data_IF_625584505878
#
_entry.id   IF_625584505878
#
_cell.length_a   1.000
_cell.length_b   1.000
_cell.length_c   1.000
_cell.angle_alpha   90.00
_cell.angle_beta   90.00
_cell.angle_gamma   90.00
#
_symmetry.space_group_name_H-M   'P 1'
#
loop_
_entity.id
_entity.type
_entity.pdbx_description
1 polymer ?
#
# COMPACT_ATOMS: atom_id res chain seq x y z
N UNK A 1 -67.63 -40.05 31.29
CA UNK A 1 -67.15 -39.10 31.32
C UNK A 1 -66.50 -38.35 29.56
N UNK A 2 -66.38 -36.94 29.57
CA UNK A 2 -65.53 -36.16 29.13
C UNK A 2 -64.55 -36.60 28.25
N UNK A 3 -64.05 -36.41 27.24
CA UNK A 3 -62.73 -36.12 26.46
C UNK A 3 -62.70 -35.00 25.70
N UNK A 4 -62.39 -33.73 26.15
CA UNK A 4 -62.21 -32.37 25.23
C UNK A 4 -60.98 -32.36 24.35
N UNK A 5 -61.73 -32.09 22.97
CA UNK A 5 -61.14 -31.38 22.25
C UNK A 5 -60.00 -30.38 22.28
N UNK A 6 -58.65 -30.98 22.15
CA UNK A 6 -57.61 -29.55 22.16
C UNK A 6 -56.79 -29.18 20.67
N UNK A 7 -57.12 -27.88 19.82
CA UNK A 7 -56.45 -28.07 18.64
C UNK A 7 -55.48 -27.10 19.27
N UNK A 8 -54.31 -27.33 18.95
CA UNK A 8 -53.15 -27.08 18.83
C UNK A 8 -52.02 -26.71 17.64
N UNK A 9 -52.55 -25.17 17.70
CA UNK A 9 -52.14 -24.44 16.44
C UNK A 9 -50.51 -24.94 16.45
N UNK A 10 -49.74 -25.08 15.81
CA UNK A 10 -47.99 -25.13 15.76
C UNK A 10 -47.70 -23.73 14.67
N UNK A 11 -47.65 -22.69 15.48
CA UNK A 11 -46.80 -21.65 14.84
C UNK A 11 -45.35 -22.36 14.25
N UNK A 12 -45.56 -22.19 12.90
CA UNK A 12 -44.48 -22.63 11.84
C UNK A 12 -43.58 -21.46 12.29
N UNK A 13 -42.11 -20.85 13.05
CA UNK A 13 -41.09 -20.52 12.87
C UNK A 13 -40.48 -21.36 11.52
N UNK A 14 -40.73 -20.45 10.90
CA UNK A 14 -39.25 -20.12 9.60
C UNK A 14 -38.01 -19.78 10.63
N UNK A 15 -37.36 -20.55 10.93
CA UNK A 15 -35.65 -20.75 11.46
C UNK A 15 -35.24 -20.32 10.09
N UNK A 16 -34.81 -19.15 10.52
CA UNK A 16 -33.27 -18.42 9.26
C UNK A 16 -32.32 -19.16 10.19
N UNK A 17 -32.35 -19.90 8.92
CA UNK A 17 -31.03 -20.96 8.92
C UNK A 17 -29.87 -20.50 9.29
N UNK A 18 -29.50 -20.84 10.31
CA UNK A 18 -28.11 -20.95 10.95
C UNK A 18 -27.20 -21.67 10.42
N UNK A 19 -26.23 -21.32 9.54
CA UNK A 19 -25.49 -22.18 8.99
C UNK A 19 -24.90 -22.66 9.35
N UNK A 20 -24.98 -24.01 10.10
CA UNK A 20 -23.94 -24.72 10.85
C UNK A 20 -22.86 -24.69 10.66
N UNK A 21 -21.65 -24.62 11.24
CA UNK A 21 -20.11 -25.36 10.76
C UNK A 21 -20.24 -26.35 10.61
N UNK A 22 -20.68 -27.80 9.81
CA UNK A 22 -20.62 -28.52 9.65
C UNK A 22 -19.87 -29.12 8.49
N UNK A 23 -19.21 -27.91 8.22
CA UNK A 23 -18.02 -28.62 7.10
C UNK A 23 -16.38 -28.07 7.05
N UNK A 24 -16.57 -29.34 7.81
CA UNK A 24 -15.27 -30.11 8.44
C UNK A 24 -15.14 -31.05 8.48
N UNK A 25 -14.88 -32.39 8.06
CA UNK A 25 -15.26 -33.74 8.83
C UNK A 25 -13.78 -33.51 9.58
N UNK A 26 -14.78 -33.81 11.17
CA UNK A 26 -13.98 -34.20 12.10
C UNK A 26 -12.73 -35.59 11.87
N UNK A 27 -11.60 -35.34 11.22
CA UNK A 27 -10.53 -36.13 11.19
C UNK A 27 -9.68 -36.90 12.96
N UNK A 28 -10.12 -38.13 12.60
CA UNK A 28 -9.53 -38.64 14.27
C UNK A 28 -8.04 -37.90 14.73
N UNK A 29 -8.31 -37.36 15.38
CA UNK A 29 -7.37 -36.43 16.35
C UNK A 29 -5.71 -36.20 16.08
N UNK A 30 -5.40 -37.35 15.53
CA UNK A 30 -3.89 -37.87 15.37
C UNK A 30 -2.95 -37.65 13.86
N UNK A 31 -3.75 -37.61 12.75
CA UNK A 31 -2.97 -38.11 11.67
C UNK A 31 -3.25 -36.67 10.48
N UNK A 32 -4.07 -35.55 10.60
CA UNK A 32 -4.46 -34.69 9.87
C UNK A 32 -3.72 -33.51 10.44
N UNK A 33 -2.23 -32.63 9.42
CA UNK A 33 -2.05 -31.48 9.78
C UNK A 33 -3.06 -30.21 10.01
N UNK A 34 -2.79 -29.14 10.75
CA UNK A 34 -3.79 -27.49 10.53
C UNK A 34 -3.08 -27.35 9.66
N UNK A 35 -3.96 -26.47 8.38
CA UNK A 35 -4.02 -25.62 8.16
C UNK A 35 -3.58 -24.11 8.41
N UNK A 36 -2.70 -24.40 9.52
CA UNK A 36 -1.98 -23.64 10.14
C UNK A 36 -1.36 -22.56 9.90
N UNK A 37 -0.90 -21.25 10.61
CA UNK A 37 0.05 -20.10 10.43
C UNK A 37 1.50 -20.65 11.35
N UNK A 38 0.95 -21.34 12.18
CA UNK A 38 2.22 -22.30 13.01
C UNK A 38 1.70 -23.54 14.17
N UNK A 39 2.64 -24.61 14.89
CA UNK A 39 2.25 -25.19 16.04
C UNK A 39 1.30 -26.56 15.17
N UNK A 40 2.33 -27.39 15.56
CA UNK A 40 2.08 -28.83 15.82
C UNK A 40 1.50 -29.55 14.10
N UNK A 41 2.58 -30.20 13.72
CA UNK A 41 2.42 -30.61 12.07
C UNK A 41 1.93 -29.44 11.43
N UNK A 42 2.63 -29.03 10.56
CA UNK A 42 2.78 -28.13 9.26
C UNK A 42 2.28 -26.58 9.02
N UNK A 43 2.88 -25.92 8.61
CA UNK A 43 2.77 -24.55 8.08
C UNK A 43 3.12 -23.57 8.63
N UNK A 44 4.38 -22.19 8.53
CA UNK A 44 4.28 -21.81 6.81
C UNK A 44 5.84 -20.84 6.62
N UNK A 45 6.42 -20.85 5.17
CA UNK A 45 7.49 -20.29 4.96
C UNK A 45 7.20 -19.06 3.86
N UNK A 46 8.29 -18.68 3.51
CA UNK A 46 8.05 -17.08 3.62
C UNK A 46 8.98 -16.73 1.99
N UNK A 47 9.18 -15.84 0.83
CA UNK A 47 10.15 -14.99 0.32
C UNK A 47 11.03 -14.04 1.38
N UNK A 48 12.09 -13.45 0.97
CA UNK A 48 13.07 -12.22 1.20
C UNK A 48 12.84 -11.19 2.31
N UNK A 49 10.82 -11.03 1.99
CA UNK A 49 10.92 -9.56 2.50
C UNK A 49 9.40 -10.01 3.33
N UNK A 50 9.42 -9.11 4.60
CA UNK A 50 8.37 -9.41 5.89
C UNK A 50 7.45 -8.35 5.86
N UNK A 51 5.98 -8.87 6.02
CA UNK A 51 5.30 -8.03 5.95
C UNK A 51 5.14 -7.72 7.38
N UNK A 52 5.91 -7.72 8.41
CA UNK A 52 6.04 -7.27 9.71
C UNK A 52 7.02 -6.29 9.96
N UNK A 53 7.86 -6.04 8.82
CA UNK A 53 9.18 -5.07 8.40
C UNK A 53 8.59 -3.77 7.68
N UNK A 54 7.74 -3.69 6.94
CA UNK A 54 6.68 -3.32 6.14
C UNK A 54 5.39 -2.39 7.13
N UNK A 55 5.70 -2.81 8.40
CA UNK A 55 4.64 -2.70 9.47
C UNK A 55 3.03 -3.20 9.51
N UNK A 56 2.57 -3.67 8.45
CA UNK A 56 1.52 -4.82 8.32
C UNK A 56 1.18 -6.14 9.27
N UNK A 57 0.69 -5.77 10.61
CA UNK A 57 0.95 -6.83 11.52
C UNK A 57 -0.25 -8.05 11.14
N UNK A 58 -1.00 -7.46 10.31
CA UNK A 58 -2.39 -8.80 9.82
C UNK A 58 -2.73 -8.41 8.57
N UNK A 59 -3.20 -9.68 8.19
CA UNK A 59 -3.78 -10.09 7.21
C UNK A 59 -5.20 -10.85 6.67
N UNK A 60 -6.09 -10.40 5.74
CA UNK A 60 -7.38 -11.07 6.03
C UNK A 60 -6.70 -12.43 4.77
N UNK A 61 -7.82 -13.66 4.92
CA UNK A 61 -7.64 -15.03 3.96
C UNK A 61 -9.33 -15.32 3.75
N UNK A 62 -9.50 -15.65 2.44
CA UNK A 62 -10.40 -16.57 2.35
C UNK A 62 -9.40 -17.73 1.31
N UNK A 63 -10.21 -18.86 1.93
CA UNK A 63 -9.86 -20.27 1.66
C UNK A 63 -10.76 -21.15 0.61
N UNK A 64 -10.25 -21.82 -0.47
CA UNK A 64 -11.51 -22.83 -0.81
C UNK A 64 -10.84 -24.24 -1.36
N UNK A 65 -11.65 -25.48 -1.37
CA UNK A 65 -10.96 -26.51 -1.16
C UNK A 65 -11.55 -27.27 -2.76
N UNK A 66 -11.45 -27.73 -3.45
CA UNK A 66 -11.71 -28.14 -4.49
C UNK A 66 -11.28 -29.85 -5.03
N UNK A 67 -12.12 -30.32 -5.64
CA UNK A 67 -11.79 -32.18 -5.85
C UNK A 67 -12.76 -32.32 -7.04
N UNK A 68 -11.96 -33.51 -7.78
CA UNK A 68 -12.54 -33.99 -9.21
C UNK A 68 -13.93 -34.49 -9.05
N UNK A 69 -14.43 -34.63 -8.11
CA UNK A 69 -16.08 -34.91 -7.88
C UNK A 69 -16.60 -34.00 -7.23
N UNK A 70 -15.91 -33.42 -6.27
CA UNK A 70 -16.87 -32.39 -5.28
C UNK A 70 -17.11 -30.96 -5.66
N UNK A 71 -18.19 -30.29 -5.29
CA UNK A 71 -18.32 -29.06 -5.53
C UNK A 71 -17.55 -28.39 -4.65
N UNK A 72 -16.94 -26.93 -4.95
CA UNK A 72 -16.37 -26.11 -3.77
C UNK A 72 -16.73 -26.07 -2.81
N UNK A 73 -16.01 -26.19 -1.65
CA UNK A 73 -16.26 -25.89 -0.36
C UNK A 73 -15.09 -24.92 -0.18
N UNK A 74 -15.89 -23.48 1.02
CA UNK A 74 -15.40 -22.89 1.82
C UNK A 74 -14.71 -23.59 2.99
N UNK A 75 -13.34 -22.73 3.43
CA UNK A 75 -12.67 -23.30 4.55
C UNK A 75 -12.16 -22.23 5.42
N UNK A 76 -11.92 -21.17 5.05
CA UNK A 76 -11.73 -19.52 5.16
C UNK A 76 -12.82 -18.71 4.76
N UNK A 77 -13.62 -17.99 5.84
CA UNK A 77 -14.28 -16.91 5.36
C UNK A 77 -13.53 -15.82 5.63
N UNK A 78 -12.56 -14.25 5.08
CA UNK A 78 -11.96 -12.90 5.75
C UNK A 78 -11.26 -13.61 7.12
N UNK A 79 -10.67 -14.84 7.20
CA UNK A 79 -9.91 -14.74 8.50
C UNK A 79 -8.99 -14.17 8.62
N UNK A 80 -9.10 -13.15 10.05
CA UNK A 80 -7.91 -12.44 10.15
C UNK A 80 -6.18 -13.55 10.72
N UNK A 81 -5.28 -13.29 9.42
CA UNK A 81 -3.88 -13.62 10.57
C UNK A 81 -3.38 -12.37 11.23
N UNK A 82 -3.27 -12.54 12.39
CA UNK A 82 -2.45 -11.47 13.16
C UNK A 82 -0.95 -11.90 13.23
N UNK A 83 0.55 -11.23 13.22
CA UNK A 83 1.72 -11.41 13.73
C UNK A 83 1.72 -10.77 15.21
N UNK A 84 2.78 -11.71 16.01
CA UNK A 84 3.27 -11.16 17.10
C UNK A 84 4.60 -11.76 17.46
N UNK A 85 5.23 -11.20 17.71
CA UNK A 85 6.86 -10.36 18.09
C UNK A 85 7.20 -11.18 19.73
N UNK A 86 5.93 -11.50 20.55
CA UNK A 86 5.97 -12.44 22.25
C UNK A 86 6.42 -10.89 22.46
N UNK A 87 6.56 -10.06 22.51
CA UNK A 87 7.18 -8.53 23.04
C UNK A 87 6.68 -7.67 22.95
N UNK A 88 5.06 -7.73 22.67
CA UNK A 88 3.60 -6.73 22.69
C UNK A 88 3.63 -5.68 21.23
N UNK A 89 4.62 -6.74 20.47
CA UNK A 89 4.33 -6.07 18.72
C UNK A 89 3.38 -6.92 18.72
N UNK A 90 2.27 -5.93 17.93
CA UNK A 90 0.75 -7.29 17.16
C UNK A 90 0.06 -7.38 18.18
N UNK A 91 -0.39 -8.87 17.99
CA UNK A 91 -1.38 -9.60 18.29
C UNK A 91 -1.29 -10.18 20.09
N UNK A 92 -1.85 -10.84 20.94
CA UNK A 92 -2.09 -11.38 21.66
C UNK A 92 -1.73 -12.64 21.82
N UNK A 93 -0.41 -12.99 21.65
CA UNK A 93 -0.49 -14.87 21.25
C UNK A 93 -0.90 -15.15 22.86
N UNK A 94 -1.23 -15.14 23.80
CA UNK A 94 -1.12 -15.74 25.17
C UNK A 94 -2.40 -17.08 25.15
N UNK A 95 -3.28 -17.20 23.94
CA UNK A 95 -3.87 -18.18 24.30
C UNK A 95 -3.81 -19.49 22.91
N UNK A 96 -2.53 -19.22 22.15
CA UNK A 96 -2.53 -19.98 21.11
C UNK A 96 -2.14 -20.78 20.81
N UNK A 97 -2.12 -21.64 21.02
CA UNK A 97 -1.08 -22.93 20.26
C UNK A 97 -0.49 -23.33 19.66
N UNK A 98 -0.59 -21.90 18.38
CA UNK A 98 0.04 -22.37 16.96
C UNK A 98 1.12 -21.18 17.17
N UNK A 99 1.06 -20.04 17.55
CA UNK A 99 2.25 -18.89 17.61
C UNK A 99 3.85 -19.60 17.84
N UNK A 100 4.76 -19.49 17.38
CA UNK A 100 6.19 -19.24 17.63
C UNK A 100 7.14 -17.71 17.31
N UNK A 101 7.92 -17.69 18.24
CA UNK A 101 8.96 -16.15 18.00
C UNK A 101 9.95 -16.15 17.34
N UNK A 102 10.36 -17.21 16.28
CA UNK A 102 11.16 -17.39 15.68
C UNK A 102 10.18 -17.83 13.94
N UNK A 103 10.40 -17.22 13.06
CA UNK A 103 10.65 -18.02 11.60
C UNK A 103 11.15 -18.67 11.36
N UNK A 104 10.47 -19.77 11.07
CA UNK A 104 11.20 -21.26 10.19
C UNK A 104 11.51 -21.65 8.85
N UNK A 105 11.89 -22.38 8.36
CA UNK A 105 11.39 -23.32 6.90
C UNK A 105 10.14 -24.08 6.44
N UNK A 106 10.00 -23.78 5.44
CA UNK A 106 8.72 -24.60 4.46
C UNK A 106 8.19 -26.33 5.17
N UNK A 107 9.08 -26.60 6.17
CA UNK A 107 8.83 -27.74 7.10
C UNK A 107 9.20 -28.04 8.18
N UNK A 108 9.78 -27.18 9.22
CA UNK A 108 9.52 -27.15 10.22
C UNK A 108 8.17 -26.32 11.28
N UNK A 109 7.57 -25.40 10.46
CA UNK A 109 6.52 -24.95 10.85
C UNK A 109 6.21 -24.02 11.78
N UNK A 110 7.24 -23.23 12.19
CA UNK A 110 7.38 -22.77 12.84
C UNK A 110 7.14 -20.85 12.34
N UNK A 111 6.49 -20.26 12.62
CA UNK A 111 5.76 -18.73 12.37
C UNK A 111 5.64 -17.99 13.43
N UNK A 112 5.76 -16.71 13.61
CA UNK A 112 4.81 -15.40 14.44
C UNK A 112 3.61 -15.12 14.27
N UNK A 113 3.09 -15.93 12.85
CA UNK A 113 1.62 -15.46 12.45
C UNK A 113 0.59 -16.37 13.03
N UNK A 114 -0.44 -16.09 13.35
CA UNK A 114 -1.63 -16.75 13.73
C UNK A 114 -2.69 -16.07 13.75
N UNK A 115 -3.80 -17.42 13.52
CA UNK A 115 -4.99 -16.79 13.35
C UNK A 115 -6.18 -17.62 14.77
N UNK A 116 -5.26 -18.54 14.76
CA UNK A 116 -6.65 -19.57 16.53
C UNK A 116 -6.36 -18.15 17.40
N UNK A 117 -8.20 -18.38 18.26
CA UNK A 117 -8.31 -17.53 18.94
C UNK A 117 -8.52 -16.00 18.23
N UNK A 118 -8.15 -15.43 17.49
CA UNK A 118 -8.40 -14.32 16.76
C UNK A 118 -9.76 -14.43 16.95
N UNK A 119 -10.13 -12.55 17.17
CA UNK A 119 -11.45 -11.76 17.62
C UNK A 119 -11.09 -10.65 17.59
N UNK A 120 -12.39 -9.85 18.23
CA UNK A 120 -12.60 -8.66 18.79
C UNK A 120 -11.92 -8.13 19.72
N UNK A 121 -11.31 -8.79 20.51
CA UNK A 121 -11.27 -8.77 21.84
C UNK A 121 -9.47 -8.74 21.95
N UNK A 122 -8.77 -9.48 21.24
CA UNK A 122 -7.62 -10.35 21.17
C UNK A 122 -6.22 -9.12 20.33
N UNK A 123 -6.64 -8.24 20.45
CA UNK A 123 -5.94 -7.00 20.05
C UNK A 123 -6.06 -5.54 20.95
N UNK A 124 -4.91 -5.41 21.82
CA UNK A 124 -5.08 -4.95 22.78
C UNK A 124 -4.06 -3.43 23.07
N UNK A 125 -3.01 -3.52 21.88
CA UNK A 125 -2.39 -2.57 21.96
C UNK A 125 -2.71 -1.01 22.23
N UNK A 126 -1.95 -0.04 22.72
CA UNK A 126 -2.26 1.35 23.30
C UNK A 126 -0.94 1.99 22.33
N UNK A 127 -0.17 1.97 21.76
CA UNK A 127 0.97 2.28 21.47
C UNK A 127 1.39 1.82 20.07
N UNK A 128 0.93 2.97 19.15
CA UNK A 128 1.03 3.08 18.09
C UNK A 128 2.60 2.23 17.23
N UNK A 129 3.31 2.65 18.08
CA UNK A 129 4.92 2.08 17.41
C UNK A 129 4.84 0.67 17.57
N UNK A 130 3.78 0.26 18.19
CA UNK A 130 3.51 -1.51 18.16
C UNK A 130 2.76 -2.10 17.10
N UNK A 131 2.28 -1.57 16.06
CA UNK A 131 1.22 -1.71 15.34
C UNK A 131 -0.22 -0.92 15.45
N UNK A 132 -1.28 -1.35 14.78
CA UNK A 132 -2.24 -0.76 15.49
C UNK A 132 -2.75 -0.23 16.54
N UNK A 133 -3.81 0.48 17.09
CA UNK A 133 -4.58 0.42 17.89
C UNK A 133 -6.17 -0.22 18.26
N UNK A 134 -5.64 -0.56 19.69
CA UNK A 134 -7.44 -1.06 20.14
C UNK A 134 -8.47 -0.45 19.71
N UNK A 135 -8.31 0.88 19.88
CA UNK A 135 -9.32 2.14 19.21
C UNK A 135 -9.60 1.62 17.65
N UNK A 136 -8.66 0.97 16.60
CA UNK A 136 -8.84 1.06 15.32
C UNK A 136 -10.19 -0.57 15.18
N UNK A 137 -10.89 -0.82 15.35
CA UNK A 137 -11.79 -1.75 15.11
C UNK A 137 -12.08 -2.40 13.94
N UNK A 138 -11.48 -1.84 13.05
CA UNK A 138 -11.71 -1.77 11.64
C UNK A 138 -10.83 -3.29 11.28
N UNK A 139 -9.22 -2.88 11.86
CA UNK A 139 -8.19 -3.98 11.76
C UNK A 139 -8.49 -5.53 13.24
N UNK A 140 -9.54 -5.17 13.67
CA UNK A 140 -9.85 -6.20 14.56
C UNK A 140 -10.98 -7.57 13.82
N UNK A 141 -10.94 -8.97 13.96
CA UNK A 141 -11.55 -9.63 13.53
C UNK A 141 -12.79 -9.63 13.50
N UNK A 142 -13.80 -9.43 11.82
CA UNK A 142 -15.39 -9.86 11.98
C UNK A 142 -15.63 -10.60 12.25
N UNK A 143 -15.05 -11.86 12.87
CA UNK A 143 -15.19 -13.45 13.39
C UNK A 143 -15.19 -13.17 14.61
N UNK A 144 -15.45 -13.54 15.89
CA UNK A 144 -14.85 -13.69 16.86
C UNK A 144 -14.93 -15.28 16.85
N UNK A 145 -13.72 -15.79 17.88
CA UNK A 145 -12.72 -17.18 18.29
C UNK A 145 -13.10 -17.83 17.07
N UNK A 146 -11.97 -17.20 15.83
CA UNK A 146 -11.20 -18.11 14.84
C UNK A 146 -10.81 -19.61 14.96
N UNK A 147 -11.13 -20.39 14.65
CA UNK A 147 -10.99 -21.28 15.10
C UNK A 147 -10.11 -22.10 14.28
N UNK A 148 -8.89 -22.81 14.53
CA UNK A 148 -7.94 -23.99 13.84
C UNK A 148 -8.60 -24.92 12.50
N UNK A 149 -8.54 -24.67 11.56
CA UNK A 149 -8.77 -25.53 10.09
C UNK A 149 -7.96 -26.49 10.41
N UNK A 150 -7.76 -27.47 9.36
CA UNK A 150 -7.39 -28.79 8.77
C UNK A 150 -6.98 -29.56 7.36
N UNK A 151 -5.90 -29.96 7.23
CA UNK A 151 -5.93 -29.68 5.71
C UNK A 151 -7.17 -31.62 5.13
N UNK A 152 -7.83 -31.22 4.59
CA UNK A 152 -8.75 -32.05 4.25
C UNK A 152 -8.44 -32.98 3.07
N UNK A 153 -8.08 -34.14 2.84
CA UNK A 153 -7.11 -34.87 2.65
C UNK A 153 -8.57 -35.60 1.50
N UNK A 154 -9.89 -35.42 1.43
CA UNK A 154 -10.57 -35.68 0.21
C UNK A 154 -10.42 -34.94 -0.99
N UNK A 155 -9.82 -33.27 -0.98
CA UNK A 155 -9.72 -32.61 -1.54
C UNK A 155 -8.35 -32.34 -2.52
N UNK A 156 -8.03 -32.69 -3.61
CA UNK A 156 -6.83 -32.39 -4.46
C UNK A 156 -5.96 -31.37 -4.02
N UNK A 157 -6.82 -29.72 -4.52
CA UNK A 157 -6.08 -28.48 -4.23
C UNK A 157 -6.75 -27.84 -3.40
N UNK A 158 -5.97 -26.54 -2.30
CA UNK A 158 -6.92 -25.85 -1.88
C UNK A 158 -6.29 -24.10 -2.43
N UNK A 159 -7.11 -23.46 -2.96
CA UNK A 159 -7.28 -21.87 -3.02
C UNK A 159 -6.95 -20.93 -1.62
N UNK A 160 -5.79 -19.89 -1.54
CA UNK A 160 -5.67 -19.55 -0.68
C UNK A 160 -6.09 -17.84 -1.75
N UNK A 161 -6.63 -17.17 -0.77
CA UNK A 161 -6.86 -15.43 -1.93
C UNK A 161 -6.56 -14.82 0.17
N UNK A 162 -5.93 -13.71 -0.36
CA UNK A 162 -5.36 -13.38 0.93
C UNK A 162 -4.81 -11.84 0.07
N UNK A 163 -5.53 -10.69 1.71
CA UNK A 163 -4.85 -9.36 1.39
C UNK A 163 -4.38 -7.88 3.01
N UNK A 164 -3.75 -7.28 2.94
CA UNK A 164 -3.42 -6.60 3.67
C UNK A 164 -3.23 -5.04 3.20
N UNK A 165 -3.87 -4.57 5.01
CA UNK A 165 -3.72 -4.75 5.85
C UNK A 165 -5.61 -5.15 6.13
N UNK A 166 -5.66 -6.21 7.24
CA UNK A 166 -7.00 -6.86 7.68
C UNK A 166 -7.88 -5.74 7.65
N UNK A 167 -9.42 -5.49 6.95
CA UNK A 167 -10.76 -5.43 7.20
C UNK A 167 -12.12 -6.10 7.80
N UNK A 168 -12.25 -5.46 8.63
CA UNK A 168 -13.60 -6.44 9.09
C UNK A 168 -14.67 -6.48 8.06
N UNK A 169 -14.83 -5.20 7.71
CA UNK A 169 -15.99 -4.87 6.91
C UNK A 169 -15.21 -4.44 5.48
N UNK A 170 -16.09 -4.47 4.39
CA UNK A 170 -15.77 -3.12 3.03
C UNK A 170 -14.89 -4.03 2.00
N UNK A 171 -13.90 -5.25 2.93
CA UNK A 171 -13.53 -6.35 1.32
C UNK A 171 -14.23 -7.62 1.42
N UNK A 172 -14.24 -8.15 0.13
CA UNK A 172 -15.30 -9.17 -0.04
C UNK A 172 -14.44 -9.75 -1.18
N UNK A 173 -14.85 -10.82 -1.26
CA UNK A 173 -14.35 -12.14 -2.03
C UNK A 173 -15.30 -13.02 -3.18
N UNK A 174 -15.83 -12.75 -4.19
CA UNK A 174 -16.63 -13.74 -5.21
C UNK A 174 -15.75 -14.81 -5.65
N UNK A 175 -16.05 -15.90 -4.95
CA UNK A 175 -15.81 -17.07 -5.47
C UNK A 175 -16.25 -17.76 -6.91
N UNK A 176 -17.36 -17.00 -7.44
CA UNK A 176 -17.53 -17.24 -8.50
C UNK A 176 -16.94 -16.78 -9.60
N UNK A 177 -16.33 -15.35 -9.44
CA UNK A 177 -15.58 -14.49 -10.35
C UNK A 177 -14.29 -14.39 -10.16
N UNK A 178 -14.07 -15.14 -8.73
CA UNK A 178 -12.54 -14.90 -8.49
C UNK A 178 -11.64 -13.84 -8.23
N UNK A 179 -12.74 -13.00 -7.55
CA UNK A 179 -12.59 -11.59 -7.35
C UNK A 179 -12.38 -11.20 -5.98
N UNK A 180 -11.55 -10.31 -5.51
CA UNK A 180 -11.35 -9.74 -4.34
C UNK A 180 -12.06 -8.28 -4.63
N UNK A 181 -12.78 -7.64 -3.67
CA UNK A 181 -13.69 -6.09 -4.04
C UNK A 181 -12.96 -5.66 -3.00
N UNK A 182 -12.33 -3.92 -3.03
CA UNK A 182 -12.01 -3.31 -1.87
C UNK A 182 -13.26 -2.44 -2.30
N UNK A 183 -14.09 -2.08 -1.32
CA UNK A 183 -15.32 -1.43 -1.31
C UNK A 183 -14.65 0.42 -1.05
N UNK A 184 -15.59 1.34 -1.18
CA UNK A 184 -15.52 2.68 -1.24
C UNK A 184 -15.32 2.77 0.08
N UNK A 185 -14.41 3.76 0.85
CA UNK A 185 -14.43 3.85 2.07
C UNK A 185 -13.83 2.99 3.07
N UNK A 186 -13.26 1.07 2.47
CA UNK A 186 -12.95 0.09 2.87
C UNK A 186 -11.50 -0.05 3.34
N UNK A 187 -10.74 1.32 2.86
CA UNK A 187 -9.14 1.58 3.26
C UNK A 187 -9.39 3.44 3.11
N UNK A 188 -8.39 3.71 3.76
CA UNK A 188 -7.92 5.15 3.82
C UNK A 188 -7.06 5.23 2.32
N UNK A 189 -7.30 6.19 1.26
CA UNK A 189 -6.03 6.86 1.00
C UNK A 189 -4.59 7.81 1.68
N UNK A 190 -3.84 7.53 1.57
CA UNK A 190 -3.39 7.98 2.52
C UNK A 190 -1.58 8.49 2.30
N UNK A 191 -1.15 8.82 3.26
CA UNK A 191 0.59 8.94 3.03
C UNK A 191 1.26 8.26 4.61
N UNK A 192 2.57 8.02 4.59
CA UNK A 192 3.82 8.07 5.60
C UNK A 192 3.37 6.74 6.21
N UNK A 193 1.93 6.11 6.34
CA UNK A 193 1.92 5.01 7.81
C UNK A 193 1.43 3.98 6.59
N UNK A 194 2.37 3.25 5.72
CA UNK A 194 2.29 2.11 4.94
C UNK A 194 1.21 1.04 5.57
N UNK A 195 1.00 0.71 6.98
CA UNK A 195 0.32 -0.18 7.72
C UNK A 195 -1.09 0.26 7.42
N UNK A 196 -1.61 1.07 7.28
CA UNK A 196 -2.99 2.03 7.18
C UNK A 196 -3.36 1.84 5.79
N UNK A 197 -2.36 2.66 4.81
CA UNK A 197 -2.70 2.97 3.79
C UNK A 197 -2.63 2.09 2.41
N UNK A 198 -1.37 1.89 2.02
CA UNK A 198 -1.05 0.63 1.44
C UNK A 198 -1.81 -0.69 1.64
N UNK A 199 -2.18 -0.95 0.12
CA UNK A 199 -3.09 -2.21 0.52
C UNK A 199 -2.26 -3.16 -0.66
N UNK A 200 -2.50 -4.05 -0.28
CA UNK A 200 -1.57 -5.19 -0.18
C UNK A 200 -2.43 -7.15 -1.16
N UNK A 201 -1.92 -7.59 -1.66
CA UNK A 201 -2.85 -8.99 -1.76
C UNK A 201 -2.22 -10.31 -2.20
N UNK A 202 -2.26 -11.28 -1.92
CA UNK A 202 -1.60 -12.49 -2.53
C UNK A 202 -2.63 -13.42 -2.76
N UNK A 203 -1.74 -14.67 -3.53
CA UNK A 203 -2.75 -15.75 -4.23
C UNK A 203 -1.95 -17.06 -3.94
N UNK A 204 -2.37 -18.18 -3.64
CA UNK A 204 -1.75 -19.71 -2.96
C UNK A 204 -2.46 -20.43 -3.26
N UNK A 205 -2.21 -21.67 -4.35
CA UNK A 205 -2.78 -22.88 -4.22
C UNK A 205 -1.67 -24.05 -3.36
N UNK A 206 -2.35 -24.59 -2.91
CA UNK A 206 -1.65 -26.01 -1.94
C UNK A 206 -2.00 -27.22 -2.56
N UNK A 207 -1.67 -28.25 -2.81
CA UNK A 207 -1.90 -29.60 -2.95
C UNK A 207 -2.00 -30.21 -1.71
N UNK A 208 -3.20 -31.79 -1.46
CA UNK A 208 -3.15 -32.35 -0.43
C UNK A 208 -1.96 -33.02 0.07
N UNK A 209 -0.92 -33.35 -1.37
CA UNK A 209 -0.03 -34.46 -1.31
C UNK A 209 1.16 -33.42 -0.44
N UNK A 210 1.18 -32.31 -0.64
CA UNK A 210 2.13 -31.43 0.12
C UNK A 210 2.12 -31.67 1.66
N UNK A 211 0.93 -31.24 1.93
CA UNK A 211 0.71 -30.96 3.37
C UNK A 211 1.38 -29.96 4.18
N UNK A 212 2.33 -28.45 2.83
CA UNK A 212 3.21 -27.97 3.49
C UNK A 212 2.47 -26.60 3.75
N UNK A 213 3.05 -25.82 4.53
CA UNK A 213 3.57 -24.46 4.65
C UNK A 213 3.16 -23.68 3.45
N UNK A 214 1.96 -22.63 3.03
CA UNK A 214 0.83 -21.67 2.47
C UNK A 214 1.83 -20.86 2.02
N UNK A 215 2.54 -20.61 1.68
CA UNK A 215 3.64 -19.56 1.43
C UNK A 215 2.84 -18.28 -0.01
N UNK A 216 2.26 -17.21 1.19
CA UNK A 216 2.23 -16.56 0.21
C UNK A 216 3.12 -14.95 -0.11
N UNK A 217 2.89 -14.49 -1.42
CA UNK A 217 3.58 -13.48 -2.05
C UNK A 217 3.16 -12.51 -2.09
N UNK A 218 2.77 -11.50 -1.10
CA UNK A 218 2.22 -10.43 -1.31
C UNK A 218 2.65 -9.06 -1.85
N UNK A 219 2.07 -8.45 -2.75
CA UNK A 219 2.01 -7.46 -3.54
C UNK A 219 1.24 -6.18 -3.78
N UNK A 220 1.94 -5.24 -4.12
CA UNK A 220 1.09 -3.84 -4.06
C UNK A 220 0.20 -3.59 -4.59
N UNK A 221 -1.53 -3.22 -4.52
CA UNK A 221 -2.47 -2.61 -5.33
C UNK A 221 -1.53 -1.61 -5.71
N UNK A 222 -1.05 -0.61 -5.01
CA UNK A 222 -0.61 0.14 -5.52
C UNK A 222 0.86 0.43 -5.81
N UNK A 223 1.20 2.21 -6.17
CA UNK A 223 2.39 2.05 -6.28
C UNK A 223 3.21 2.90 -4.96
N UNK A 224 4.28 2.68 -4.70
CA UNK A 224 4.94 4.11 -3.39
C UNK A 224 5.41 5.20 -4.61
N UNK A 225 5.31 6.59 -4.10
CA UNK A 225 5.63 7.62 -4.64
C UNK A 225 5.90 8.74 -3.69
N UNK A 226 7.62 9.16 -4.43
CA UNK A 226 8.23 10.09 -3.39
C UNK A 226 8.94 10.91 -4.27
N UNK A 227 9.41 11.77 -3.66
CA UNK A 227 10.13 13.54 -4.25
C UNK A 227 11.25 13.68 -3.94
N UNK A 228 12.27 14.58 -4.76
CA UNK A 228 13.80 14.61 -4.28
C UNK A 228 13.94 16.04 -5.51
N UNK A 229 14.79 16.70 -4.77
CA UNK A 229 15.16 18.60 -5.24
C UNK A 229 16.84 17.55 -5.15
N UNK A 230 17.41 18.59 -5.88
CA UNK A 230 18.75 19.91 -6.07
C UNK A 230 18.73 21.00 -6.77
N UNK A 231 19.42 21.88 -6.87
CA UNK A 231 20.31 23.00 -7.81
C UNK A 231 20.94 23.01 -8.70
N UNK A 232 20.81 23.73 -9.57
CA UNK A 232 22.16 24.43 -10.28
C UNK A 232 22.16 25.82 -10.36
N UNK A 233 21.77 26.79 -9.37
CA UNK A 233 21.74 28.20 -9.59
C UNK A 233 22.70 29.29 -9.12
N UNK A 234 23.40 29.60 -10.24
CA UNK A 234 25.10 30.36 -9.88
C UNK A 234 24.97 31.29 -9.02
N UNK A 235 25.56 31.58 -7.96
CA UNK A 235 25.59 33.50 -6.96
C UNK A 235 24.53 33.06 -5.94
N UNK A 236 23.49 31.67 -6.22
CA UNK A 236 22.67 31.87 -4.89
C UNK A 236 22.35 30.56 -4.76
N UNK A 237 21.76 30.08 -3.54
CA UNK A 237 21.30 28.90 -2.86
C UNK A 237 19.94 28.75 -2.67
N UNK A 238 19.17 27.69 -2.69
CA UNK A 238 17.75 27.15 -2.21
C UNK A 238 17.30 26.23 -1.60
N UNK A 239 16.63 27.84 -0.91
CA UNK A 239 15.04 27.35 0.53
C UNK A 239 14.18 27.05 0.00
N UNK A 240 13.73 25.54 0.39
CA UNK A 240 12.38 25.15 -0.22
C UNK A 240 11.13 25.70 0.78
N UNK A 241 10.23 26.56 0.56
CA UNK A 241 8.94 27.07 1.33
C UNK A 241 7.44 26.46 1.16
N UNK A 242 6.73 26.37 1.86
CA UNK A 242 5.45 26.16 1.59
C UNK A 242 4.64 26.83 0.23
N UNK A 243 3.92 26.28 -0.05
CA UNK A 243 3.64 27.11 -0.98
C UNK A 243 2.67 28.15 -1.08
N UNK A 244 1.58 27.96 -0.12
CA UNK A 244 0.61 28.69 0.28
C UNK A 244 1.18 29.16 1.70
N UNK A 245 0.47 29.01 3.07
CA UNK A 245 0.99 28.62 4.23
C UNK A 245 1.84 27.85 5.02
N UNK A 246 1.60 28.01 5.79
CA UNK A 246 2.47 27.08 6.82
C UNK A 246 1.08 25.44 6.91
N UNK A 247 2.57 24.45 6.88
CA UNK A 247 2.17 22.92 6.83
C UNK A 247 1.53 22.45 5.18
N UNK A 248 1.52 23.27 4.18
CA UNK A 248 0.81 22.99 2.86
C UNK A 248 1.89 22.59 2.21
N UNK A 249 3.30 23.03 2.32
CA UNK A 249 4.12 21.88 1.87
C UNK A 249 4.16 22.32 0.39
N UNK A 250 5.18 21.20 -0.70
CA UNK A 250 4.82 21.12 -2.07
C UNK A 250 3.87 20.90 -2.37
N UNK A 251 2.98 20.73 -2.99
CA UNK A 251 1.43 20.60 -3.53
C UNK A 251 1.87 19.77 -5.26
N UNK A 252 1.25 18.70 -5.18
CA UNK A 252 0.78 18.23 -6.95
C UNK A 252 -0.65 18.13 -7.51
N UNK A 253 -1.28 18.69 -8.29
CA UNK A 253 -2.14 18.67 -8.54
C UNK A 253 -2.72 18.20 -9.69
N UNK A 254 -3.80 17.11 -9.37
CA UNK A 254 -4.04 16.28 -10.59
C UNK A 254 -4.96 16.77 -11.89
N UNK A 255 -3.95 16.85 -13.19
CA UNK A 255 -4.00 17.27 -14.61
C UNK A 255 -4.10 16.48 -15.30
N UNK A 256 -4.51 16.75 -16.64
CA UNK A 256 -4.50 16.52 -18.18
C UNK A 256 -4.16 17.58 -18.98
N UNK A 257 -2.89 17.34 -19.97
CA UNK A 257 -2.22 18.55 -20.29
C UNK A 257 -2.79 17.97 -22.58
N UNK A 258 -3.27 18.66 -23.14
CA UNK A 258 -3.52 18.54 -24.39
C UNK A 258 -2.94 20.02 -24.88
N UNK A 259 -1.81 20.01 -25.77
CA UNK A 259 -0.98 21.25 -26.58
C UNK A 259 -0.99 21.73 -25.07
N UNK A 260 -0.58 23.24 -25.18
CA UNK A 260 -0.21 24.40 -24.06
C UNK A 260 -1.75 24.27 -23.35
N UNK A 261 -3.17 23.25 -23.08
CA UNK A 261 -3.82 23.55 -22.28
C UNK A 261 -3.48 22.37 -21.17
N UNK A 262 -4.41 22.92 -19.70
CA UNK A 262 -3.67 22.43 -18.81
C UNK A 262 -5.59 22.02 -18.17
N UNK A 263 -5.70 20.94 -17.49
CA UNK A 263 -7.59 20.77 -17.00
C UNK A 263 -7.17 19.87 -15.92
N UNK A 264 -8.25 20.67 -14.50
CA UNK A 264 -7.90 19.64 -13.77
C UNK A 264 -8.65 18.21 -13.64
N UNK A 265 -8.18 17.23 -13.19
CA UNK A 265 -8.13 15.67 -13.64
C UNK A 265 -8.55 15.39 -11.86
N UNK A 266 -9.36 13.81 -12.23
CA UNK A 266 -9.35 12.97 -11.19
C UNK A 266 -8.55 11.24 -11.13
N UNK A 267 -7.84 11.17 -9.94
CA UNK A 267 -6.65 9.94 -9.93
C UNK A 267 -7.46 8.88 -9.23
N UNK A 268 -7.66 7.27 -9.86
CA UNK A 268 -8.12 6.09 -8.92
C UNK A 268 -6.98 5.89 -7.52
N UNK A 269 -7.83 5.85 -6.61
CA UNK A 269 -7.13 5.28 -5.22
C UNK A 269 -7.66 3.42 -5.31
N UNK A 270 -7.06 3.32 -4.23
CA UNK A 270 -7.50 1.85 -3.28
C UNK A 270 -9.06 1.71 -3.22
N UNK A 271 -9.92 2.64 -2.84
CA UNK A 271 -10.99 2.89 -2.95
C UNK A 271 -12.00 2.11 -3.69
N UNK A 272 -12.29 1.16 -3.79
CA UNK A 272 -13.44 0.50 -5.59
C UNK A 272 -12.69 -0.07 -5.80
N UNK A 273 -11.49 -0.47 -5.75
CA UNK A 273 -10.34 -1.26 -6.82
C UNK A 273 -11.17 -2.96 -6.30
N UNK A 274 -10.91 -3.84 -7.63
CA UNK A 274 -10.87 -5.15 -7.72
C UNK A 274 -9.90 -5.90 -8.14
N UNK A 275 -9.47 -6.89 -7.36
CA UNK A 275 -8.08 -7.55 -7.84
C UNK A 275 -8.64 -8.93 -8.69
N UNK A 276 -8.37 -9.62 -9.99
CA UNK A 276 -9.28 -10.62 -10.36
C UNK A 276 -7.77 -11.96 -10.26
N UNK A 277 -8.37 -12.80 -10.23
CA UNK A 277 -7.42 -13.99 -10.13
C UNK A 277 -7.98 -15.48 -10.72
N UNK A 278 -8.77 -14.92 -12.10
CA UNK A 278 -9.24 -15.99 -12.94
C UNK A 278 -8.51 -17.02 -14.06
N UNK A 279 -7.09 -15.91 -14.19
CA UNK A 279 -6.29 -16.58 -14.91
C UNK A 279 -5.41 -17.41 -14.00
N UNK A 280 -5.31 -17.34 -13.17
CA UNK A 280 -4.51 -18.30 -12.27
C UNK A 280 -4.47 -17.91 -10.61
N UNK A 281 -4.37 -19.06 -9.45
CA UNK A 281 -4.11 -18.91 -8.52
C UNK A 281 -2.93 -18.63 -7.94
N UNK A 282 -1.78 -19.35 -8.39
CA UNK A 282 -0.56 -19.07 -7.82
C UNK A 282 0.46 -17.93 -8.82
N UNK A 283 0.34 -18.27 -9.95
CA UNK A 283 1.09 -18.05 -11.32
C UNK A 283 -0.05 -17.99 -12.38
N UNK A 284 0.25 -16.85 -13.30
CA UNK A 284 -0.40 -16.81 -14.61
C UNK A 284 0.72 -16.79 -15.30
N UNK A 285 0.63 -17.23 -16.99
CA UNK A 285 1.43 -17.54 -17.36
C UNK A 285 3.19 -16.78 -17.66
N UNK A 286 3.61 -17.68 -17.56
CA UNK A 286 5.41 -17.21 -17.27
C UNK A 286 5.74 -16.42 -18.95
N UNK A 287 5.98 -15.34 -18.64
CA UNK A 287 6.88 -14.59 -19.74
C UNK A 287 7.55 -13.03 -18.70
N UNK A 288 8.25 -13.80 -18.21
CA UNK A 288 9.02 -12.39 -16.94
C UNK A 288 8.09 -10.80 -16.71
N UNK A 289 7.30 -11.42 -15.76
CA UNK A 289 6.12 -10.44 -15.10
C UNK A 289 5.42 -10.53 -13.83
N UNK A 290 5.94 -9.79 -13.10
CA UNK A 290 5.05 -9.95 -11.66
C UNK A 290 3.45 -9.97 -11.99
N UNK A 291 2.79 -10.85 -11.43
CA UNK A 291 1.50 -11.08 -11.69
C UNK A 291 0.49 -10.08 -11.87
N UNK A 292 -0.21 -10.41 -12.83
CA UNK A 292 -1.31 -8.99 -13.02
C UNK A 292 -2.45 -9.68 -12.87
N UNK A 293 -2.30 -9.06 -11.51
CA UNK A 293 -4.27 -8.96 -11.09
C UNK A 293 -4.44 -7.57 -11.57
N UNK A 294 -5.49 -7.77 -12.56
CA UNK A 294 -6.26 -7.00 -13.78
C UNK A 294 -6.52 -6.41 -12.57
N UNK A 295 -6.63 -4.99 -11.92
CA UNK A 295 -7.57 -3.41 -11.79
C UNK A 295 -8.63 -3.23 -12.30
N UNK A 296 -10.35 -4.27 -11.73
CA UNK A 296 -10.97 -3.63 -12.86
C UNK A 296 -11.45 -2.05 -12.00
N UNK A 297 -11.31 -0.81 -12.93
CA UNK A 297 -11.78 0.97 -12.48
C UNK A 297 -13.26 0.82 -12.53
N UNK A 298 -13.83 0.22 -13.44
CA UNK A 298 -15.27 0.45 -13.52
C UNK A 298 -16.13 0.79 -12.17
N UNK A 299 -15.76 -0.19 -10.59
CA UNK A 299 -15.72 0.51 -9.72
C UNK A 299 -14.76 1.44 -8.94
N UNK A 300 -13.80 1.93 -9.48
CA UNK A 300 -12.55 2.27 -8.81
C UNK A 300 -13.47 3.95 -8.68
N UNK A 301 -13.16 4.28 -6.94
CA UNK A 301 -12.83 5.94 -7.16
C UNK A 301 -11.82 6.54 -7.44
N UNK A 302 -12.41 7.67 -8.16
CA UNK A 302 -11.39 8.90 -8.53
C UNK A 302 -11.97 9.77 -7.12
N UNK A 303 -10.55 10.61 -6.74
CA UNK A 303 -10.37 11.83 -6.33
C UNK A 303 -9.33 13.16 -7.10
N UNK A 304 -10.03 14.21 -6.89
CA UNK A 304 -9.48 15.18 -7.23
C UNK A 304 -8.36 16.22 -6.29
N UNK A 305 -8.37 15.56 -5.06
CA UNK A 305 -7.66 16.15 -3.73
C UNK A 305 -5.69 16.34 -4.28
N UNK A 306 -5.05 17.24 -4.10
CA UNK A 306 -3.69 17.27 -3.80
C UNK A 306 -3.09 16.67 -3.39
N UNK A 307 -2.24 15.96 -4.11
CA UNK A 307 -1.23 15.04 -2.86
C UNK A 307 -0.27 16.40 -2.04
N UNK A 308 0.29 16.17 -1.02
CA UNK A 308 0.96 17.39 -0.18
C UNK A 308 2.01 17.27 0.44
N UNK A 309 2.71 17.34 -0.15
CA UNK A 309 4.29 16.97 0.49
C UNK A 309 4.95 17.49 1.60
N UNK A 310 5.73 17.16 2.39
CA UNK A 310 6.39 17.85 3.71
C UNK A 310 7.32 18.30 2.72
N UNK A 311 8.10 19.70 3.16
CA UNK A 311 9.20 19.78 3.26
C UNK A 311 10.41 18.67 3.57
N UNK A 312 11.54 18.55 2.74
CA UNK A 312 12.72 18.24 3.32
C UNK A 312 13.13 19.31 4.91
N UNK A 313 13.51 18.48 6.05
CA UNK A 313 13.71 19.06 7.10
C UNK A 313 15.12 18.37 7.34
N UNK A 314 15.74 19.61 7.71
CA UNK A 314 17.25 19.56 8.03
C UNK A 314 18.61 18.21 6.93
N UNK A 315 19.14 17.36 7.93
CA UNK A 315 20.17 17.01 7.20
C UNK A 315 19.86 15.56 6.83
N UNK A 316 19.19 14.74 7.69
CA UNK A 316 18.02 13.60 7.20
C UNK A 316 17.67 13.27 6.21
N UNK A 317 17.51 14.90 5.68
CA UNK A 317 16.28 14.71 4.68
C UNK A 317 17.33 15.39 3.55
N UNK A 318 18.61 14.88 3.70
CA UNK A 318 19.44 15.73 2.62
C UNK A 318 19.71 17.06 2.15
N UNK A 319 18.99 17.96 3.60
CA UNK A 319 19.42 19.22 3.31
C UNK A 319 21.24 19.37 3.38
N UNK A 320 21.68 20.51 2.58
CA UNK A 320 22.61 21.13 3.18
C UNK A 320 22.77 22.63 3.92
N UNK A 321 23.46 23.21 5.20
CA UNK A 321 23.56 24.11 5.42
C UNK A 321 24.50 25.28 5.18
N UNK A 322 23.81 26.57 4.90
CA UNK A 322 25.07 27.78 4.71
C UNK A 322 24.22 28.63 6.01
N UNK A 323 25.29 29.39 5.80
CA UNK A 323 25.48 30.70 6.66
C UNK A 323 25.86 31.89 5.61
N UNK A 324 25.12 32.97 5.54
CA UNK A 324 25.14 34.24 4.49
C UNK A 324 26.52 34.95 5.08
N UNK A 325 27.36 35.33 4.41
CA UNK A 325 28.25 35.95 4.79
C UNK A 325 28.36 37.59 5.47
N UNK A 326 27.31 38.35 5.09
CA UNK A 326 27.25 39.65 5.58
C UNK A 326 26.29 39.82 6.83
N UNK A 327 25.19 38.38 6.63
CA UNK A 327 24.16 38.85 7.59
C UNK A 327 24.56 37.69 8.79
N UNK A 328 24.90 36.97 8.53
CA UNK A 328 25.50 35.66 9.88
C UNK A 328 24.16 35.04 9.48
N UNK A 329 23.25 35.22 9.06
CA UNK A 329 22.17 34.64 8.89
C UNK A 329 22.11 32.77 8.22
N UNK A 330 21.71 31.70 9.12
CA UNK A 330 22.01 30.62 8.59
C UNK A 330 20.97 30.21 7.68
N UNK A 331 20.80 29.07 6.46
CA UNK A 331 19.94 29.07 6.13
C UNK A 331 19.77 27.22 5.49
N UNK A 332 18.67 26.36 5.68
CA UNK A 332 18.86 24.86 5.35
C UNK A 332 18.37 24.69 3.89
N UNK A 333 19.45 24.95 2.89
CA UNK A 333 18.90 24.49 1.14
C UNK A 333 19.48 23.25 1.22
N UNK A 334 18.88 23.04 -0.40
CA UNK A 334 19.12 21.85 -1.19
C UNK A 334 20.21 21.39 -1.90
N UNK A 335 21.23 20.42 -1.84
CA UNK A 335 22.14 20.11 -2.39
C UNK A 335 22.34 20.82 -3.82
N UNK A 336 23.60 21.55 -4.14
CA UNK A 336 23.95 21.78 -5.89
C UNK A 336 24.25 20.32 -6.77
N UNK A 337 24.03 21.00 -7.91
CA UNK A 337 24.16 19.74 -8.89
C UNK A 337 25.49 19.56 -8.95
N UNK A 338 26.47 18.50 -8.58
CA UNK A 338 27.58 17.85 -9.10
C UNK A 338 28.16 17.68 -10.32
N UNK A 339 29.26 18.68 -10.69
CA UNK A 339 29.35 18.30 -12.09
C UNK A 339 30.43 17.10 -12.30
N UNK A 340 29.58 16.04 -12.62
CA UNK A 340 30.31 14.70 -13.08
C UNK A 340 30.20 13.47 -11.47
N UNK A 341 28.83 13.78 -11.21
CA UNK A 341 29.02 12.91 -9.99
C UNK A 341 28.86 11.62 -10.12
N UNK A 342 29.03 10.59 -9.70
CA UNK A 342 29.15 8.94 -9.26
C UNK A 342 28.18 8.93 -7.97
N UNK A 343 27.71 9.96 -7.25
CA UNK A 343 26.80 10.07 -6.15
C UNK A 343 26.23 11.71 -6.44
N UNK A 344 24.99 11.69 -6.70
CA UNK A 344 24.57 12.94 -7.15
C UNK A 344 23.57 12.95 -5.43
N UNK A 345 23.76 13.94 -4.98
CA UNK A 345 23.01 14.21 -3.18
C UNK A 345 21.41 15.16 -3.97
N UNK A 346 20.44 14.59 -3.21
CA UNK A 346 18.97 15.11 -3.11
C UNK A 346 18.63 15.06 -1.28
N UNK A 347 18.11 16.39 -1.64
CA UNK A 347 17.34 16.62 -0.47
C UNK A 347 15.81 15.74 -0.89
N UNK A 348 14.65 15.28 -0.14
CA UNK A 348 13.78 14.46 0.23
C UNK A 348 12.75 14.66 0.67
N UNK A 349 11.45 14.69 0.31
CA UNK A 349 10.72 15.22 1.35
C UNK A 349 10.22 13.62 1.59
N UNK A 350 10.23 14.14 3.42
CA UNK A 350 9.92 12.76 4.04
C UNK A 350 8.54 12.02 3.58
N UNK A 351 7.48 12.83 3.19
CA UNK A 351 6.17 11.81 2.68
C UNK A 351 6.03 11.32 1.46
N UNK A 352 5.81 9.86 2.01
CA UNK A 352 5.50 8.90 0.51
C UNK A 352 4.20 8.49 0.79
N UNK A 353 3.75 8.70 -0.52
CA UNK A 353 2.29 8.32 -0.92
C UNK A 353 1.83 6.75 -1.38
N UNK A 354 1.35 6.41 -1.02
CA UNK A 354 0.62 4.84 -1.44
C UNK A 354 -0.68 5.50 -2.04
N UNK A 355 -0.34 5.65 -3.59
CA UNK A 355 -1.74 5.75 -4.89
C UNK A 355 -1.89 4.46 -5.44
N UNK A 356 -2.92 4.34 -6.09
CA UNK A 356 -3.20 3.22 -6.62
C UNK A 356 -2.77 3.55 -8.51
N UNK A 357 -2.49 2.05 -8.82
CA UNK A 357 -2.31 1.69 -10.00
C UNK A 357 -3.23 2.83 -10.90
N UNK A 358 -3.05 3.51 -11.90
CA UNK A 358 -3.65 4.27 -12.64
C UNK A 358 -3.82 3.32 -13.67
N UNK A 359 -5.27 3.01 -15.01
CA UNK A 359 -5.57 2.43 -15.70
C UNK A 359 -4.11 2.49 -16.97
N UNK A 360 -3.73 1.54 -17.62
CA UNK A 360 -2.95 1.66 -18.79
C UNK A 360 -2.96 2.33 -19.69
N UNK A 361 -3.76 2.97 -19.69
CA UNK A 361 -5.08 3.91 -20.41
C UNK A 361 -4.77 6.07 -20.28
N UNK A 362 -4.91 5.55 -19.04
CA UNK A 362 -4.85 6.61 -18.32
C UNK A 362 -4.04 7.88 -18.69
N UNK A 363 -4.76 9.01 -19.09
CA UNK A 363 -3.75 10.54 -19.32
C UNK A 363 -3.60 11.48 -17.97
N UNK A 364 -3.96 11.26 -16.99
CA UNK A 364 -4.23 11.49 -15.80
C UNK A 364 -2.37 12.09 -15.52
N UNK A 365 -1.51 13.31 -15.72
CA UNK A 365 -0.57 13.70 -14.90
C UNK A 365 -0.76 14.28 -13.51
N UNK A 366 0.41 14.89 -13.03
CA UNK A 366 0.62 16.45 -11.71
C UNK A 366 1.07 17.36 -12.38
N UNK A 367 0.38 18.28 -11.87
CA UNK A 367 1.13 19.70 -11.89
C UNK A 367 1.78 19.97 -10.18
N UNK A 368 3.47 19.72 -10.56
CA UNK A 368 3.68 20.39 -9.02
C UNK A 368 3.73 21.85 -8.77
N UNK A 369 3.60 22.38 -7.93
CA UNK A 369 3.49 23.35 -7.24
C UNK A 369 4.82 23.63 -6.02
N UNK A 370 5.96 24.15 -6.14
CA UNK A 370 6.72 24.27 -5.20
C UNK A 370 7.12 26.14 -5.12
N UNK A 371 7.21 26.22 -3.85
CA UNK A 371 7.83 27.82 -3.69
C UNK A 371 9.28 28.16 -3.05
N UNK A 372 10.05 28.70 -2.92
CA UNK A 372 11.15 28.30 -2.65
C UNK A 372 11.65 29.79 -2.53
N UNK A 373 13.05 29.95 -1.70
CA UNK A 373 13.65 31.32 -1.56
C UNK A 373 15.42 30.64 -2.06
N UNK A 374 15.81 32.40 -3.15
CA UNK A 374 16.85 31.83 -3.75
C UNK A 374 17.85 33.01 -2.48
N UNK A 375 18.74 32.38 -2.28
CA UNK A 375 19.46 33.08 -0.91
C UNK A 375 21.53 33.22 -1.39
N UNK A 376 21.49 34.69 -1.79
CA UNK A 376 22.34 35.45 -2.59
C UNK A 376 23.87 35.00 -2.00
N UNK A 377 25.12 34.12 -2.72
CA UNK A 377 25.45 33.75 -1.64
C UNK A 377 26.75 34.82 -1.22
N UNK A 378 27.06 36.02 -1.86
CA UNK A 378 27.68 37.20 -1.38
C UNK A 378 27.10 38.31 -0.21
N UNK A 379 25.98 38.35 0.04
CA UNK A 379 25.41 39.34 0.66
C UNK A 379 24.30 38.66 1.60
N UNK A 380 23.79 37.69 0.91
CA UNK A 380 22.73 37.03 1.97
C UNK A 380 21.25 37.59 1.53
N UNK A 381 21.20 38.06 0.61
CA UNK A 381 19.91 38.91 -0.44
C UNK A 381 18.71 37.38 -0.51
N UNK A 382 17.45 37.57 0.10
CA UNK A 382 16.76 36.61 -0.01
C UNK A 382 15.08 37.04 -1.07
N UNK A 383 15.71 36.51 -2.12
CA UNK A 383 14.79 36.50 -3.62
C UNK A 383 13.40 35.63 -3.35
N UNK A 384 12.32 35.54 -2.66
CA UNK A 384 10.91 34.74 -2.63
C UNK A 384 10.55 34.02 -4.40
N UNK A 385 10.23 33.22 -4.24
CA UNK A 385 9.93 32.49 -5.84
C UNK A 385 8.98 31.73 -5.35
N UNK A 386 6.88 32.23 -5.38
CA UNK A 386 6.46 31.72 -5.12
C UNK A 386 5.51 30.89 -6.46
N UNK A 387 4.95 29.97 -6.29
CA UNK A 387 4.06 29.08 -6.82
C UNK A 387 5.18 28.42 -8.25
N UNK A 388 6.15 28.38 -7.97
CA UNK A 388 6.94 27.89 -9.73
C UNK A 388 5.84 26.38 -9.71
N UNK A 389 5.43 25.88 -11.14
CA UNK A 389 4.39 25.16 -11.36
C UNK A 389 5.21 24.05 -12.39
N UNK A 390 5.28 23.02 -12.35
CA UNK A 390 5.67 21.80 -13.88
C UNK A 390 5.20 20.94 -13.80
N UNK A 391 4.52 20.45 -14.93
CA UNK A 391 4.22 19.04 -15.41
C UNK A 391 4.74 17.85 -15.61
N UNK A 392 4.38 17.10 -14.80
CA UNK A 392 4.33 15.69 -14.82
C UNK A 392 3.30 14.67 -15.58
N UNK A 393 3.70 14.41 -16.93
CA UNK A 393 2.98 13.48 -17.48
C UNK A 393 2.65 12.28 -17.05
N UNK A 394 0.77 11.91 -17.53
CA UNK A 394 0.67 10.49 -17.37
C UNK A 394 2.00 9.38 -17.51
N UNK A 395 2.44 9.63 -18.84
CA UNK A 395 3.72 8.59 -19.67
C UNK A 395 4.47 9.94 -20.42
N UNK A 396 5.93 9.50 -20.52
CA UNK A 396 6.70 9.65 -21.29
C UNK A 396 7.01 8.54 -22.61
N UNK A 397 7.11 8.73 -22.90
CA UNK A 397 6.72 7.47 -24.80
C UNK A 397 5.82 6.53 -24.15
N UNK A 398 6.55 5.52 -24.25
CA UNK A 398 6.56 4.21 -23.71
C UNK A 398 6.15 3.65 -22.13
N UNK A 399 6.96 4.62 -21.64
CA UNK A 399 7.08 4.91 -20.12
C UNK A 399 5.72 5.30 -19.04
N UNK A 400 5.52 4.59 -18.20
CA UNK A 400 4.77 5.13 -17.36
C UNK A 400 5.21 5.93 -16.36
N UNK A 401 4.79 7.29 -16.18
CA UNK A 401 5.68 8.13 -15.04
C UNK A 401 4.05 8.91 -14.10
N UNK A 402 3.52 9.54 -14.31
CA UNK A 402 2.45 9.47 -13.08
C UNK A 402 0.90 8.52 -13.04
N UNK A 403 0.91 8.28 -14.36
CA UNK A 403 0.00 7.06 -14.88
C UNK A 403 0.66 5.81 -13.67
N UNK A 404 0.70 5.56 -12.45
CA UNK A 404 1.10 5.04 -11.31
C UNK A 404 0.71 3.65 -12.24
N UNK A 405 1.68 2.62 -11.95
CA UNK A 405 1.72 1.23 -12.27
C UNK A 405 1.43 0.13 -10.89
N UNK A 406 1.23 -0.92 -10.26
CA UNK A 406 1.18 -1.85 -9.24
C UNK A 406 2.42 -1.75 -9.40
N UNK A 407 3.06 -2.49 -7.85
CA UNK A 407 4.58 -2.80 -7.53
C UNK A 407 5.47 -2.05 -8.15
N UNK A 408 4.95 -0.92 -8.56
CA UNK A 408 6.18 -0.16 -9.01
C UNK A 408 6.51 1.16 -8.09
N UNK A 409 8.12 1.65 -8.02
CA UNK A 409 8.24 3.12 -7.07
C UNK A 409 8.93 3.93 -7.73
N UNK A 410 8.27 5.28 -7.82
CA UNK A 410 8.04 6.24 -8.33
C UNK A 410 9.09 7.25 -8.01
N UNK A 411 10.12 7.82 -7.79
CA UNK A 411 10.70 8.51 -6.93
C UNK A 411 10.96 9.93 -8.22
N UNK A 412 9.94 11.13 -8.55
CA UNK A 412 10.29 12.15 -9.01
C UNK A 412 11.75 13.06 -8.60
N UNK A 413 12.22 13.60 -9.50
CA UNK A 413 13.76 14.50 -9.25
C UNK A 413 13.21 15.67 -10.05
N UNK A 414 13.24 16.54 -9.40
CA UNK A 414 13.05 18.09 -9.45
C UNK A 414 14.40 18.85 -9.28
N UNK A 415 14.64 19.91 -10.33
CA UNK A 415 15.86 20.04 -10.31
C UNK A 415 15.32 21.93 -10.51
N UNK A 416 15.42 22.92 -9.79
CA UNK A 416 15.88 24.43 -9.75
C UNK A 416 16.84 25.47 -10.45
N UNK A 417 16.93 25.63 -11.55
CA UNK A 417 18.17 26.11 -12.47
C UNK A 417 17.99 27.47 -12.92
N UNK A 418 18.94 28.32 -13.58
CA UNK A 418 19.06 29.40 -14.29
C UNK A 418 18.22 29.07 -15.25
N UNK A 419 18.51 28.08 -16.33
CA UNK A 419 17.99 27.83 -17.91
C UNK A 419 16.47 27.17 -18.03
N UNK A 420 15.20 27.51 -18.50
CA UNK A 420 13.90 26.69 -18.54
C UNK A 420 13.15 27.07 -18.22
N UNK A 421 12.31 27.72 -18.53
CA UNK A 421 10.34 27.79 -19.17
C UNK A 421 9.06 27.44 -17.89
N UNK A 422 10.14 27.11 -16.56
CA UNK A 422 8.97 27.83 -15.18
C UNK A 422 8.26 28.68 -15.06
N UNK A 423 7.12 29.18 -15.04
CA UNK A 423 6.78 30.47 -14.21
C UNK A 423 6.41 30.65 -13.08
N UNK A 424 6.33 31.72 -12.38
CA UNK A 424 5.49 31.90 -11.13
C UNK A 424 4.36 32.74 -10.99
N UNK A 425 3.27 32.55 -10.28
CA UNK A 425 2.32 33.86 -10.48
C UNK A 425 3.29 34.67 -9.22
N UNK A 426 2.62 36.21 -9.86
CA UNK A 426 2.85 37.62 -8.93
C UNK A 426 1.90 37.72 -8.39
N UNK A 427 1.16 37.16 -8.02
CA UNK A 427 -0.39 36.77 -7.22
C UNK A 427 0.04 35.89 -6.23
N UNK A 428 -1.17 35.58 -5.09
CA UNK A 428 -1.44 34.85 -3.77
C UNK A 428 -1.20 33.19 -5.11
N UNK A 429 -0.21 32.62 -4.59
CA UNK A 429 -0.36 31.03 -4.65
C UNK A 429 -1.62 30.35 -4.93
N UNK A 430 -2.12 29.50 -5.83
CA UNK A 430 -3.23 28.60 -6.43
C UNK A 430 -3.06 27.59 -6.62
N UNK A 431 -2.64 26.49 -5.72
CA UNK A 431 -2.50 24.88 -6.12
C UNK A 431 -3.72 23.92 -6.88
N UNK A 432 -4.91 25.24 -6.71
CA UNK A 432 -6.24 24.29 -7.24
C UNK A 432 -6.35 24.39 -8.81
N UNK A 433 -5.54 25.85 -9.72
CA UNK A 433 -5.07 26.19 -10.61
C UNK A 433 -3.92 24.88 -11.50
N UNK A 434 -3.69 24.13 -12.35
CA UNK A 434 -2.77 22.80 -12.97
C UNK A 434 -2.28 23.30 -14.01
N UNK A 435 -2.66 25.02 -14.11
CA UNK A 435 -1.96 25.79 -15.85
C UNK A 435 -0.68 25.90 -15.08
N UNK A 436 0.29 25.20 -15.91
CA UNK A 436 2.40 25.94 -16.23
C UNK A 436 1.89 27.18 -16.86
N UNK A 437 1.87 28.29 -16.03
CA UNK A 437 2.41 29.44 -17.15
C UNK A 437 3.17 29.81 -18.21
N UNK A 438 3.10 30.48 -19.10
CA UNK A 438 3.83 29.86 -21.17
C UNK A 438 5.15 30.84 -20.81
N UNK A 439 5.24 32.10 -19.66
CA UNK A 439 6.15 32.69 -19.75
C UNK A 439 7.23 32.22 -19.01
N UNK A 440 8.75 32.02 -18.77
CA UNK A 440 9.67 31.92 -18.46
C UNK A 440 10.22 32.91 -17.21
N UNK A 441 9.74 32.74 -15.64
CA UNK A 441 10.79 33.25 -15.12
C UNK A 441 11.62 33.01 -14.33
N UNK A 442 12.50 33.89 -13.36
CA UNK A 442 13.70 33.74 -13.09
C UNK A 442 14.03 33.00 -12.40
N UNK A 443 15.12 31.68 -12.48
CA UNK A 443 15.31 30.70 -11.90
C UNK A 443 14.05 29.34 -11.92
N UNK A 444 13.86 28.90 -12.90
CA UNK A 444 12.51 27.67 -12.59
C UNK A 444 12.98 26.68 -11.97
N UNK A 445 11.88 25.95 -11.70
CA UNK A 445 11.41 24.67 -11.53
C UNK A 445 11.51 23.72 -12.79
N UNK A 446 12.43 22.91 -12.94
CA UNK A 446 12.53 21.27 -14.02
C UNK A 446 12.03 20.24 -13.56
N UNK A 447 11.45 19.64 -14.19
CA UNK A 447 11.41 18.23 -14.22
C UNK A 447 12.20 17.12 -14.57
N UNK A 448 13.12 16.83 -14.01
CA UNK A 448 14.61 15.85 -14.28
C UNK A 448 14.59 14.92 -14.00
N UNK A 449 13.28 14.33 -13.86
CA UNK A 449 12.97 12.73 -14.39
C UNK A 449 12.38 11.97 -13.42
N UNK A 450 12.38 10.87 -13.60
CA UNK A 450 11.72 9.84 -12.62
C UNK A 450 12.74 8.63 -12.52
N UNK A 451 12.93 8.43 -11.20
CA UNK A 451 13.23 7.02 -11.28
C UNK A 451 12.11 6.11 -10.92
N UNK A 452 12.13 4.75 -11.92
CA UNK A 452 11.59 3.90 -11.71
C UNK A 452 11.66 2.38 -11.58
N UNK A 453 11.34 2.10 -10.13
CA UNK A 453 12.24 0.75 -10.04
C UNK A 453 10.95 0.01 -9.38
N UNK A 454 10.97 -1.56 -9.84
CA UNK A 454 10.07 -2.30 -9.14
C UNK A 454 9.75 -2.00 -7.69
N UNK A 455 8.84 -1.80 -7.35
CA UNK A 455 8.38 -2.01 -5.61
C UNK A 455 8.24 -3.23 -5.32
N UNK A 456 9.09 -4.40 -5.82
CA UNK A 456 9.49 -5.76 -4.79
C UNK A 456 10.64 -5.15 -4.92
N UNK A 457 11.11 -4.87 -3.82
CA UNK A 457 12.45 -5.18 -3.18
C UNK A 457 13.44 -5.53 -4.29
N UNK A 458 14.69 -5.31 -4.81
CA UNK A 458 15.54 -6.09 -5.76
C UNK A 458 16.03 -7.38 -4.75
N UNK A 459 15.69 -8.73 -5.40
CA UNK A 459 16.48 -10.02 -5.12
C UNK A 459 18.28 -9.14 -5.47
N UNK A 460 18.59 -8.71 -4.32
CA UNK A 460 19.93 -8.96 -4.54
C UNK A 460 20.81 -10.47 -4.27
N UNK A 461 20.83 -11.13 -5.75
CA UNK A 461 20.85 -12.59 -6.23
C UNK A 461 22.12 -12.89 -5.34
N UNK A 462 21.98 -13.39 -4.38
CA UNK A 462 22.91 -14.86 -3.85
C UNK A 462 22.66 -16.24 -3.84
N UNK A 463 23.08 -16.56 -4.99
CA UNK A 463 22.67 -17.90 -5.29
C UNK A 463 22.69 -19.28 -3.88
N UNK A 464 21.99 -20.04 -3.60
CA UNK A 464 22.28 -20.75 -2.35
C UNK A 464 22.31 -22.38 -3.70
#
# INVERSE_FOLDING_TARGET
MMKKVTIFAAIAMTMVGCSSDELVNNSTENNEAPIAFSVEKKNISRAVQNLESLGHYNFGVWAYKYGTSLTTQKVMDNYLVGYSDGKGKGYSNANVTTWAETIGTQDDHKSPWFYEYLGTAEYQNTDATKGYLATQSAYMSANANQYLRYWDLAYTTTNFYAYAPYRSAGVTFDETTKKVTVAHGAQTAGYDDASLNEFMYAGATATNADKKDVKLTFKHLGAQVNLRFYENVRGYRVEIIDVTSSDNGIQATPATKSGDTYTTAKYYTTCGATIEYTSSTTNPTASVTNPIATVNHDGATKVDDNLVFVIPAGTTDGLTTITAPVTGKTYDVIPEDIENPTTQTYAKSSTVYYPVAQPTDSEVGFTFHVSYKLIAEDNGEEITVNDARVYVPAKSGSEFIAAWQPNTKYTYTFKITKDSTGSTDPNTPDVDDPTVPPTPQVYPIVFDGATVEDYTEKSNDSNF
#
